data_IF_087700881523
#
_entry.id   IF_087700881523
#
_cell.length_a   1.000
_cell.length_b   1.000
_cell.length_c   1.000
_cell.angle_alpha   90.00
_cell.angle_beta   90.00
_cell.angle_gamma   90.00
#
_symmetry.space_group_name_H-M   'P 1'
#
loop_
_entity.id
_entity.type
_entity.pdbx_description
1 polymer ?
#
# COMPACT_ATOMS: atom_id res chain seq x y z
N UNK A 1 14.42 -7.97 3.13
CA UNK A 1 13.75 -7.37 3.42
C UNK A 1 12.53 -7.71 2.47
N UNK A 2 11.57 -7.47 2.45
CA UNK A 2 10.13 -7.99 1.52
C UNK A 2 10.17 -7.47 -0.07
N UNK A 3 11.15 -6.20 -0.03
CA UNK A 3 11.47 -5.50 -0.93
C UNK A 3 9.63 -4.81 -1.77
N UNK A 4 8.94 -4.44 -0.78
CA UNK A 4 7.66 -3.97 -0.69
C UNK A 4 7.46 -2.72 -0.16
N UNK A 5 7.11 -1.51 -0.32
CA UNK A 5 6.94 -0.43 0.40
C UNK A 5 5.66 -0.18 0.36
N UNK A 6 4.86 0.17 1.31
CA UNK A 6 3.87 0.30 1.55
C UNK A 6 3.46 2.06 2.13
N UNK A 7 2.86 2.62 1.56
CA UNK A 7 2.65 4.18 1.70
C UNK A 7 0.89 4.48 2.30
N UNK A 8 0.90 5.02 3.25
CA UNK A 8 -0.39 5.41 3.16
C UNK A 8 -0.67 6.82 3.58
N UNK A 9 -1.48 7.39 2.70
CA UNK A 9 -2.24 8.79 3.51
C UNK A 9 -2.89 8.56 5.10
N UNK A 10 -2.52 9.93 5.84
CA UNK A 10 -3.31 9.37 7.20
C UNK A 10 -4.51 10.26 7.62
N UNK A 11 -5.11 10.71 7.34
CA UNK A 11 -6.81 11.50 7.42
C UNK A 11 -7.64 10.31 6.56
N UNK A 12 -8.54 10.16 7.32
CA UNK A 12 -9.32 9.57 6.55
C UNK A 12 -8.76 7.75 5.92
N UNK A 13 -7.65 7.44 5.57
CA UNK A 13 -7.11 6.39 5.36
C UNK A 13 -7.02 5.86 6.28
N UNK A 14 -5.91 6.52 7.52
CA UNK A 14 -5.28 5.27 8.58
C UNK A 14 -6.60 5.66 9.62
N UNK A 15 -6.35 6.81 9.81
CA UNK A 15 -7.34 7.07 11.14
C UNK A 15 -9.13 7.50 10.44
N UNK A 16 -10.30 7.22 10.83
CA UNK A 16 -11.50 7.53 10.51
C UNK A 16 -12.08 8.84 10.54
N UNK A 17 -11.27 9.55 10.52
CA UNK A 17 -11.47 10.84 10.87
C UNK A 17 -10.39 12.18 10.21
N UNK A 18 -10.99 13.33 10.19
CA UNK A 18 -10.07 14.54 10.03
C UNK A 18 -9.23 14.75 10.93
N UNK A 19 -7.52 14.97 10.86
CA UNK A 19 -6.61 15.16 12.21
C UNK A 19 -7.03 17.01 12.56
N UNK A 20 -7.29 17.68 11.85
CA UNK A 20 -7.21 19.00 11.90
C UNK A 20 -8.62 18.53 12.71
N UNK A 21 -9.76 19.01 12.10
CA UNK A 21 -11.32 19.09 12.76
C UNK A 21 -11.38 18.45 13.52
N UNK A 22 -11.12 17.44 14.16
CA UNK A 22 -10.68 16.19 14.85
C UNK A 22 -10.12 16.64 16.69
N UNK A 23 -9.10 17.63 16.35
CA UNK A 23 -8.51 18.70 17.26
C UNK A 23 -8.98 19.97 17.22
N UNK A 24 -9.64 20.21 17.02
CA UNK A 24 -10.71 21.32 17.28
C UNK A 24 -11.90 21.16 17.89
N UNK A 25 -12.38 19.75 17.65
CA UNK A 25 -13.47 19.51 18.36
C UNK A 25 -13.42 19.23 20.00
N UNK A 26 -12.31 18.13 19.54
CA UNK A 26 -11.86 17.66 21.21
C UNK A 26 -11.56 18.92 21.96
N UNK A 27 -10.85 19.91 21.32
CA UNK A 27 -10.50 21.38 22.68
C UNK A 27 -11.74 21.95 22.34
N UNK A 28 -12.69 22.28 22.13
CA UNK A 28 -13.62 22.83 22.39
C UNK A 28 -13.71 23.79 21.36
N UNK A 29 -13.13 24.12 19.79
CA UNK A 29 -12.99 25.26 18.95
C UNK A 29 -13.96 25.25 18.03
N UNK A 30 -14.81 24.12 18.13
CA UNK A 30 -15.95 23.59 16.47
C UNK A 30 -16.51 25.23 16.44
N UNK A 31 -17.33 25.75 17.57
CA UNK A 31 -18.15 27.13 17.34
C UNK A 31 -17.27 27.77 16.63
N UNK A 32 -16.08 28.48 16.97
CA UNK A 32 -15.04 29.61 16.61
C UNK A 32 -14.95 29.27 15.31
N UNK A 33 -14.52 28.07 14.79
CA UNK A 33 -14.31 27.28 13.64
C UNK A 33 -15.51 27.52 12.87
N UNK A 34 -16.64 26.98 12.99
CA UNK A 34 -17.86 27.27 12.25
C UNK A 34 -17.93 28.80 11.49
N UNK A 35 -17.86 29.76 13.04
CA UNK A 35 -18.04 31.43 12.49
C UNK A 35 -16.93 31.63 11.41
N UNK A 36 -15.60 31.03 11.40
CA UNK A 36 -14.81 31.78 10.55
C UNK A 36 -14.55 31.25 9.43
N UNK A 37 -14.74 29.41 8.98
CA UNK A 37 -14.82 28.93 7.78
C UNK A 37 -15.53 29.24 6.76
N UNK A 38 -16.40 30.38 6.84
CA UNK A 38 -17.17 30.80 5.38
C UNK A 38 -15.92 31.96 5.48
N UNK A 39 -14.91 32.44 5.58
CA UNK A 39 -14.85 33.76 5.70
C UNK A 39 -13.12 34.05 5.42
N UNK A 40 -12.47 32.71 4.95
CA UNK A 40 -11.20 32.47 4.35
C UNK A 40 -10.74 30.84 4.50
N UNK A 41 -9.40 30.88 3.56
CA UNK A 41 -9.19 29.74 3.20
C UNK A 41 -9.03 28.36 3.95
N UNK A 42 -8.64 27.24 4.09
CA UNK A 42 -8.29 26.25 5.44
C UNK A 42 -6.92 26.75 5.65
N UNK A 43 -5.96 26.65 4.94
CA UNK A 43 -4.72 27.03 6.13
C UNK A 43 -5.17 27.82 6.60
N UNK A 44 -4.80 29.57 6.00
CA UNK A 44 -5.13 30.62 6.81
C UNK A 44 -5.52 30.56 8.18
N UNK A 45 -7.20 29.66 7.73
CA UNK A 45 -7.98 29.39 8.99
C UNK A 45 -7.22 28.44 9.88
N UNK A 46 -6.62 27.37 10.06
CA UNK A 46 -6.11 26.33 10.41
C UNK A 46 -5.13 26.98 11.46
N UNK A 47 -3.89 27.85 10.98
CA UNK A 47 -2.94 28.80 11.56
C UNK A 47 -3.58 29.50 12.61
N UNK A 48 -4.57 30.83 11.76
CA UNK A 48 -5.72 31.05 13.14
C UNK A 48 -6.03 30.44 14.18
N UNK A 49 -6.73 29.26 14.02
CA UNK A 49 -7.27 27.89 15.30
C UNK A 49 -6.10 27.87 16.08
N UNK A 50 -4.77 27.24 15.36
CA UNK A 50 -4.08 27.24 16.23
C UNK A 50 -3.81 28.15 17.48
N UNK A 51 -3.53 29.69 16.99
CA UNK A 51 -3.41 30.84 17.68
C UNK A 51 -3.76 30.72 18.34
N UNK A 52 -5.48 30.49 18.40
CA UNK A 52 -6.50 30.91 19.28
C UNK A 52 -6.33 30.02 20.59
N UNK A 53 -6.24 28.31 20.11
CA UNK A 53 -5.77 26.93 21.33
C UNK A 53 -4.71 27.94 21.81
N UNK A 54 -3.78 28.32 21.50
CA UNK A 54 -2.23 28.96 22.15
C UNK A 54 -2.81 30.32 23.20
N UNK A 55 -3.50 31.13 22.92
CA UNK A 55 -4.17 32.01 23.80
C UNK A 55 -4.98 31.30 24.64
N UNK A 56 -5.66 30.62 24.48
CA UNK A 56 -6.26 30.20 25.84
C UNK A 56 -5.37 28.86 26.71
N UNK A 57 -4.05 28.51 26.26
CA UNK A 57 -3.60 28.54 27.24
C UNK A 57 -3.04 26.80 26.81
N UNK A 58 -4.04 26.23 25.75
CA UNK A 58 -3.87 24.83 25.53
C UNK A 58 -2.02 24.96 25.02
N UNK A 59 -1.59 23.19 25.17
CA UNK A 59 -0.43 23.37 25.11
C UNK A 59 0.03 21.81 23.71
N UNK A 60 0.81 21.64 23.52
CA UNK A 60 1.40 21.14 22.38
C UNK A 60 1.03 19.60 23.33
N UNK A 61 1.51 19.16 24.33
CA UNK A 61 1.02 18.15 25.29
C UNK A 61 -0.52 17.75 24.96
N UNK A 62 -1.29 18.63 25.16
CA UNK A 62 -2.60 18.50 24.94
C UNK A 62 -3.45 18.15 23.56
N UNK A 63 -2.77 18.54 22.61
CA UNK A 63 -3.11 18.51 21.05
C UNK A 63 -2.74 17.09 21.24
N UNK A 64 -1.35 16.84 21.40
CA UNK A 64 -0.88 15.21 21.36
C UNK A 64 -1.70 14.35 21.90
N UNK A 65 -2.13 14.63 23.44
CA UNK A 65 -3.22 14.01 24.21
C UNK A 65 -4.22 13.68 23.32
N UNK A 66 -5.31 14.65 22.56
CA UNK A 66 -6.35 14.59 21.51
C UNK A 66 -5.68 13.62 20.65
N UNK A 67 -4.87 13.79 19.70
CA UNK A 67 -4.34 13.01 18.39
C UNK A 67 -4.28 11.51 18.99
N UNK A 68 -3.53 11.20 20.21
CA UNK A 68 -2.84 9.89 20.73
C UNK A 68 -4.99 8.95 20.70
N UNK A 69 -6.02 9.54 20.90
CA UNK A 69 -7.26 9.18 20.60
C UNK A 69 -7.97 9.45 19.26
N UNK A 70 -7.78 9.91 18.15
CA UNK A 70 -8.07 9.43 17.16
C UNK A 70 -8.40 8.28 17.08
N UNK A 71 -9.90 8.14 16.34
CA UNK A 71 -10.62 6.66 15.90
C UNK A 71 -9.44 6.15 14.67
N UNK A 72 -9.52 4.71 15.04
CA UNK A 72 -8.67 4.06 13.88
C UNK A 72 -9.59 2.63 13.85
N UNK A 73 -10.06 2.63 12.72
CA UNK A 73 -11.08 0.59 12.20
C UNK A 73 -9.73 -0.14 13.10
N UNK A 74 -10.34 -1.20 13.67
CA UNK A 74 -9.45 -2.41 13.95
C UNK A 74 -8.99 -3.21 13.52
N UNK A 75 -9.36 -3.55 12.35
CA UNK A 75 -8.91 -4.13 11.02
C UNK A 75 -7.75 -3.18 10.53
N UNK A 76 -7.44 -2.06 10.58
CA UNK A 76 -6.61 -1.37 9.46
C UNK A 76 -4.97 -1.39 10.89
N UNK A 77 -5.60 -1.60 12.18
CA UNK A 77 -4.46 -1.73 12.82
C UNK A 77 -3.47 -3.25 12.84
N UNK A 78 -4.58 -4.57 12.56
CA UNK A 78 -4.34 -5.56 12.21
C UNK A 78 -3.33 -5.84 10.95
N UNK A 79 -4.09 -5.06 9.61
CA UNK A 79 -3.20 -4.81 8.43
C UNK A 79 -2.73 -4.48 8.36
N UNK A 80 -1.64 -3.05 8.68
CA UNK A 80 -0.77 -2.34 9.03
C UNK A 80 0.20 -3.10 9.98
N UNK A 81 0.04 -4.11 11.17
CA UNK A 81 0.48 -5.05 12.15
C UNK A 81 0.83 -6.47 10.71
N UNK A 82 0.56 -6.86 10.58
CA UNK A 82 0.09 -8.26 9.39
C UNK A 82 1.32 -7.40 8.11
N UNK A 83 1.25 -5.83 7.33
CA UNK A 83 2.05 -5.85 6.85
C UNK A 83 4.00 -5.60 6.98
N UNK A 84 3.63 -4.83 8.22
CA UNK A 84 5.49 -5.30 8.60
C UNK A 84 5.83 -6.30 9.41
N UNK A 85 5.14 -7.27 9.93
CA UNK A 85 4.70 -8.79 10.14
C UNK A 85 6.06 -9.59 8.95
N UNK A 86 5.10 -9.13 7.67
CA UNK A 86 5.54 -9.64 6.18
C UNK A 86 6.65 -9.42 6.03
N UNK A 87 7.61 -7.79 6.28
CA UNK A 87 8.66 -7.31 6.05
C UNK A 87 8.55 -6.07 5.06
N UNK A 88 7.34 -5.72 4.85
CA UNK A 88 7.12 -4.49 4.36
C UNK A 88 7.63 -3.12 5.37
N UNK A 89 8.24 -2.46 3.99
CA UNK A 89 8.78 -0.93 4.42
C UNK A 89 7.45 -0.19 4.54
N UNK A 90 6.92 0.00 6.16
CA UNK A 90 5.60 1.30 6.06
C UNK A 90 6.06 2.55 6.20
N UNK A 91 5.17 3.29 5.26
CA UNK A 91 5.77 5.09 5.88
C UNK A 91 4.30 5.58 5.12
N UNK A 92 4.46 6.73 6.06
CA UNK A 92 2.94 7.60 6.07
C UNK A 92 3.65 8.80 5.01
N UNK A 93 2.84 9.67 4.50
CA UNK A 93 3.11 10.72 3.90
C UNK A 93 2.55 11.00 2.86
N UNK A 94 1.82 11.94 2.27
CA UNK A 94 0.98 12.85 0.93
C UNK A 94 2.19 12.94 -0.28
N UNK A 95 3.33 13.06 0.09
CA UNK A 95 4.62 13.57 -0.79
C UNK A 95 5.23 11.93 -0.94
N UNK A 96 4.66 11.55 -2.33
CA UNK A 96 5.41 9.87 -2.77
C UNK A 96 6.30 10.91 -3.76
N UNK A 97 7.08 11.89 -4.36
CA UNK A 97 8.09 11.82 -4.81
C UNK A 97 9.50 11.64 -3.47
N UNK A 98 9.22 12.57 -2.31
CA UNK A 98 10.24 12.13 -1.07
C UNK A 98 10.89 10.96 -0.85
N UNK A 99 9.66 10.33 -0.91
CA UNK A 99 9.64 8.69 -0.83
C UNK A 99 10.29 7.86 -1.86
N UNK A 100 9.85 8.13 -3.00
CA UNK A 100 9.96 7.65 -4.15
C UNK A 100 11.59 8.07 -4.71
N UNK A 101 12.44 9.44 -4.15
CA UNK A 101 13.71 9.90 -4.17
C UNK A 101 14.64 9.16 -3.31
N UNK A 102 13.74 8.79 -2.15
CA UNK A 102 15.01 7.99 -1.06
C UNK A 102 15.07 6.62 -1.67
N UNK A 103 13.88 6.16 -2.15
CA UNK A 103 14.32 4.46 -2.43
C UNK A 103 14.90 4.24 -4.00
N UNK A 104 15.01 5.46 -4.57
CA UNK A 104 15.50 5.36 -5.73
C UNK A 104 17.36 5.01 -5.51
N UNK A 105 18.06 5.34 -4.07
CA UNK A 105 19.00 5.46 -3.57
C UNK A 105 19.34 4.02 -2.99
N UNK A 106 18.19 2.90 -3.39
CA UNK A 106 18.45 1.62 -2.69
C UNK A 106 19.13 0.56 -3.85
N UNK A 107 20.17 -0.46 -3.87
CA UNK A 107 19.95 -0.80 -4.87
C UNK A 107 18.99 -2.24 -5.22
N UNK A 108 17.97 -2.25 -4.44
CA UNK A 108 16.82 -3.07 -4.69
C UNK A 108 15.91 -2.43 -5.10
N UNK A 109 15.25 -2.34 -6.54
CA UNK A 109 13.81 -1.94 -6.72
C UNK A 109 12.47 -2.35 -5.99
N UNK A 110 12.01 -1.29 -5.20
CA UNK A 110 10.68 -1.41 -4.59
C UNK A 110 9.65 -1.77 -5.16
N UNK A 111 8.41 -2.28 -5.07
CA UNK A 111 7.53 -2.23 -5.46
C UNK A 111 6.27 -1.55 -4.34
N UNK A 112 5.80 -0.05 -4.86
CA UNK A 112 4.91 0.82 -4.07
C UNK A 112 3.47 -0.20 -3.73
N UNK A 113 2.95 0.13 -3.12
CA UNK A 113 1.43 -0.10 -2.43
C UNK A 113 0.80 1.33 -2.44
N UNK A 114 0.24 1.97 -2.43
CA UNK A 114 -0.28 3.30 -2.07
C UNK A 114 -1.59 3.22 -1.47
N UNK A 115 -1.76 3.87 -0.66
CA UNK A 115 -3.35 4.02 0.22
C UNK A 115 -3.90 5.33 0.32
N UNK A 116 -5.02 6.06 -0.12
CA UNK A 116 -5.26 7.67 0.14
C UNK A 116 -6.34 7.36 -0.55
N UNK A 117 -7.31 8.46 0.27
CA UNK A 117 -8.61 8.93 0.02
C UNK A 117 -9.37 10.09 -0.55
N UNK A 118 -8.56 10.74 0.13
CA UNK A 118 -8.43 12.23 -0.29
C UNK A 118 -7.87 12.90 -2.03
N UNK A 119 -8.41 13.84 -1.97
CA UNK A 119 -8.67 14.47 -3.43
C UNK A 119 -7.05 14.71 -4.06
N UNK A 120 -6.34 15.01 -2.52
CA UNK A 120 -4.60 15.18 -3.28
C UNK A 120 -4.27 13.77 -3.60
N UNK A 121 -4.61 12.80 -2.94
CA UNK A 121 -3.75 11.66 -3.20
C UNK A 121 -3.58 10.90 -5.30
N UNK A 122 -5.08 11.82 -5.73
CA UNK A 122 -4.88 11.73 -7.37
C UNK A 122 -3.43 12.22 -7.96
N UNK A 123 -3.07 13.04 -7.61
CA UNK A 123 -1.32 13.31 -7.72
C UNK A 123 -0.67 12.14 -7.14
N UNK A 124 -0.62 11.62 -6.14
CA UNK A 124 0.13 10.61 -6.26
C UNK A 124 0.01 9.53 -6.78
N UNK A 125 -1.38 8.96 -7.40
CA UNK A 125 -1.59 7.99 -8.17
C UNK A 125 -0.93 8.19 -9.82
N UNK A 126 -0.56 9.22 -10.33
CA UNK A 126 -0.94 9.40 -11.08
C UNK A 126 1.04 9.12 -11.45
N UNK A 127 1.38 9.33 -10.57
CA UNK A 127 3.36 9.48 -10.36
C UNK A 127 3.45 8.03 -9.81
N UNK A 128 3.04 6.93 -9.94
CA UNK A 128 2.99 5.57 -9.85
C UNK A 128 3.24 4.99 -11.10
N UNK A 129 4.59 3.71 -11.12
CA UNK A 129 4.37 3.19 -12.56
C UNK A 129 3.29 2.03 -12.11
N UNK A 130 3.63 1.14 -13.33
CA UNK A 130 2.90 -0.30 -13.92
C UNK A 130 2.93 -1.19 -12.88
N UNK A 131 4.32 -1.04 -12.71
CA UNK A 131 4.42 -2.67 -11.35
C UNK A 131 4.34 -1.73 -9.78
N UNK A 132 3.68 -1.13 -10.08
CA UNK A 132 3.10 -0.29 -8.30
C UNK A 132 1.08 -0.07 -8.46
N UNK A 133 1.18 -0.26 -7.00
CA UNK A 133 0.13 -0.49 -6.67
C UNK A 133 -1.06 1.14 -5.94
N UNK A 134 -2.51 0.81 -6.55
CA UNK A 134 -2.70 2.30 -5.47
C UNK A 134 -4.30 1.75 -5.10
N UNK A 135 -4.70 1.12 -3.87
CA UNK A 135 -5.78 1.08 -2.84
C UNK A 135 -6.54 2.70 -2.98
N UNK A 136 -7.55 3.05 -3.68
CA UNK A 136 -8.42 4.15 -2.94
C UNK A 136 -9.35 3.63 -2.33
N UNK A 137 -10.24 4.36 -1.55
CA UNK A 137 -11.72 3.90 -0.56
C UNK A 137 -12.66 4.84 -1.83
N UNK A 138 -13.15 3.50 -1.90
CA UNK A 138 -14.74 4.16 -2.70
C UNK A 138 -15.96 5.29 -2.08
N UNK A 139 -16.19 5.73 -2.92
CA UNK A 139 -17.64 6.76 -2.43
C UNK A 139 -16.45 7.85 -1.81
N UNK A 140 -15.05 7.76 -1.96
CA UNK A 140 -14.31 9.05 -1.33
C UNK A 140 -13.65 10.37 -2.02
N UNK A 141 -13.70 11.50 -2.60
CA UNK A 141 -13.05 12.20 -3.67
C UNK A 141 -12.33 11.72 -4.31
N UNK A 142 -11.34 11.08 -4.29
CA UNK A 142 -9.86 10.35 -4.83
C UNK A 142 -10.80 9.66 -5.81
N UNK A 143 -11.62 8.51 -5.45
CA UNK A 143 -12.72 7.61 -6.33
C UNK A 143 -12.95 8.62 -7.68
N UNK A 144 -13.86 9.26 -6.90
CA UNK A 144 -14.32 9.93 -8.52
C UNK A 144 -13.60 10.42 -9.07
N UNK A 145 -12.21 11.11 -9.39
CA UNK A 145 -11.09 11.44 -9.95
C UNK A 145 -10.51 10.20 -10.40
N UNK A 146 -10.41 9.17 -9.47
CA UNK A 146 -9.52 7.95 -10.41
C UNK A 146 -10.97 7.69 -11.90
N UNK A 147 -12.16 7.71 -11.26
CA UNK A 147 -13.50 7.23 -12.12
C UNK A 147 -13.26 7.87 -13.78
N UNK A 148 -12.90 9.52 -13.70
CA UNK A 148 -13.10 9.95 -14.39
C UNK A 148 -12.00 10.53 -15.36
N UNK A 149 -10.61 10.20 -14.78
CA UNK A 149 -8.99 10.04 -15.72
C UNK A 149 -8.66 9.35 -15.44
N UNK A 150 -8.93 7.65 -15.04
CA UNK A 150 -8.21 6.22 -15.16
C UNK A 150 -7.04 5.73 -16.06
N UNK A 151 -6.83 6.34 -17.06
CA UNK A 151 -6.52 6.65 -18.15
C UNK A 151 -4.93 7.37 -17.87
N UNK A 152 -4.94 7.93 -17.22
CA UNK A 152 -3.79 9.18 -16.67
C UNK A 152 -2.69 8.03 -15.49
N UNK A 153 -3.52 7.03 -15.09
CA UNK A 153 -2.78 6.21 -13.78
C UNK A 153 -2.54 4.77 -14.76
N UNK A 154 -1.15 4.58 -14.37
CA UNK A 154 -0.29 3.25 -14.70
C UNK A 154 -0.34 2.30 -13.61
N UNK A 155 -0.64 2.45 -12.33
CA UNK A 155 -0.79 1.33 -11.55
C UNK A 155 -1.75 0.59 -11.66
N UNK A 156 -1.68 -0.57 -11.43
CA UNK A 156 -3.17 -1.14 -10.79
C UNK A 156 -3.64 -0.39 -9.37
N UNK A 157 -5.15 -0.67 -9.88
CA UNK A 157 -5.72 0.11 -9.11
C UNK A 157 -6.32 -1.12 -8.21
N UNK A 158 -6.94 -1.30 -7.04
CA UNK A 158 -7.19 -2.02 -5.98
C UNK A 158 -8.11 -1.62 -5.20
N UNK A 159 -9.49 -0.96 -4.97
CA UNK A 159 -10.50 -0.56 -4.36
C UNK A 159 -10.59 -1.28 -3.25
N UNK A 160 -10.99 0.00 -2.18
CA UNK A 160 -11.67 -0.82 -0.90
C UNK A 160 -12.97 0.21 -0.39
N UNK A 161 -13.53 -0.73 0.64
CA UNK A 161 -14.86 -0.15 1.04
C UNK A 161 -15.23 0.31 2.66
N UNK A 162 -14.49 -1.05 3.20
CA UNK A 162 -14.69 -0.88 4.46
C UNK A 162 -12.89 -1.82 5.26
N UNK A 163 -12.56 -1.43 6.50
CA UNK A 163 -11.60 -1.99 7.20
C UNK A 163 -11.50 -3.48 7.13
N UNK A 164 -12.43 -4.42 6.60
CA UNK A 164 -12.38 -5.59 6.42
C UNK A 164 -11.53 -6.40 4.75
N UNK A 165 -12.26 -5.22 3.48
CA UNK A 165 -11.50 -4.99 2.44
C UNK A 165 -10.21 -4.26 2.56
N UNK A 166 -10.11 -3.25 3.08
CA UNK A 166 -8.88 -2.75 2.78
C UNK A 166 -7.88 -3.81 3.50
N UNK A 167 -7.88 -5.18 4.95
CA UNK A 167 -7.04 -5.53 5.33
C UNK A 167 -7.17 -6.92 3.95
N UNK A 168 -8.31 -7.66 3.33
CA UNK A 168 -7.86 -8.60 2.59
C UNK A 168 -7.14 -8.43 1.14
N UNK A 169 -7.68 -6.67 0.79
CA UNK A 169 -6.80 -6.19 -0.60
C UNK A 169 -5.13 -6.12 0.11
N UNK A 170 -4.81 -5.64 0.99
CA UNK A 170 -3.39 -5.04 1.66
C UNK A 170 -2.60 -6.11 1.43
N UNK A 171 -3.29 -7.38 2.47
CA UNK A 171 -2.21 -8.33 2.27
C UNK A 171 -2.78 -9.67 1.11
N UNK A 172 -3.82 -9.56 0.36
CA UNK A 172 -3.48 -10.12 -0.72
C UNK A 172 -2.66 -9.59 -2.00
N UNK A 173 -2.60 -8.12 -2.04
CA UNK A 173 -1.43 -7.42 -2.76
C UNK A 173 0.04 -7.94 -2.36
N UNK A 174 -0.07 -7.79 -1.00
CA UNK A 174 1.64 -8.14 -0.48
C UNK A 174 1.88 -9.66 -0.58
N UNK A 175 0.77 -10.78 -0.43
CA UNK A 175 0.82 -12.21 -1.22
C UNK A 175 1.22 -12.77 -2.29
N UNK A 176 0.90 -11.54 -3.52
CA UNK A 176 0.69 -11.24 -4.45
C UNK A 176 2.15 -11.21 -5.66
N UNK A 177 2.63 -9.71 -4.75
CA UNK A 177 4.03 -9.41 -5.10
C UNK A 177 5.25 -10.05 -4.59
N UNK A 178 5.17 -10.59 -3.17
CA UNK A 178 6.16 -11.75 -2.93
C UNK A 178 6.03 -12.83 -3.95
N UNK A 179 5.16 -13.24 -4.33
CA UNK A 179 5.06 -14.55 -4.97
C UNK A 179 5.94 -14.44 -6.14
N UNK A 180 5.48 -12.91 -6.82
CA UNK A 180 6.25 -12.28 -8.25
C UNK A 180 7.76 -12.47 -7.84
N UNK A 181 8.20 -12.04 -7.03
CA UNK A 181 9.38 -11.84 -6.80
C UNK A 181 10.58 -13.11 -6.72
N UNK A 182 9.37 -14.22 -5.89
CA UNK A 182 10.49 -15.63 -5.56
C UNK A 182 10.18 -15.81 -7.17
N UNK A 183 9.36 -16.20 -7.72
CA UNK A 183 9.25 -16.49 -9.06
C UNK A 183 10.10 -15.99 -10.22
N UNK A 184 10.61 -14.51 -10.02
CA UNK A 184 11.63 -14.01 -10.80
C UNK A 184 12.88 -14.11 -10.36
N UNK A 185 12.87 -14.07 -9.19
CA UNK A 185 14.52 -14.70 -8.74
C UNK A 185 15.13 -16.17 -8.86
N UNK A 186 14.20 -17.37 -9.36
CA UNK A 186 14.29 -18.54 -9.17
C UNK A 186 14.18 -18.75 -10.78
N UNK A 187 15.86 -18.74 -11.68
CA UNK A 187 16.00 -18.97 -13.28
C UNK A 187 15.40 -20.41 -13.10
N UNK A 188 14.75 -20.32 -14.26
CA UNK A 188 14.23 -22.14 -14.67
C UNK A 188 15.58 -23.24 -15.34
N UNK A 189 16.21 -23.57 -14.40
CA UNK A 189 17.05 -24.35 -14.49
C UNK A 189 16.09 -25.67 -14.63
N UNK A 190 15.69 -26.10 -15.66
CA UNK A 190 15.17 -27.39 -15.76
C UNK A 190 16.04 -27.90 -16.71
N UNK A 191 17.39 -27.85 -16.76
CA UNK A 191 18.15 -29.14 -17.37
C UNK A 191 17.26 -30.63 -17.46
N UNK A 192 16.49 -30.58 -17.80
CA UNK A 192 16.05 -31.97 -18.14
C UNK A 192 17.19 -32.74 -18.71
N UNK A 193 18.16 -33.10 -18.13
CA UNK A 193 19.03 -34.36 -18.50
C UNK A 193 18.07 -35.60 -18.88
N UNK A 194 17.23 -36.17 -19.98
CA UNK A 194 17.05 -37.01 -19.73
C UNK A 194 18.11 -38.40 -20.35
N UNK A 195 18.49 -39.07 -19.43
CA UNK A 195 19.66 -39.90 -19.68
C UNK A 195 19.01 -40.79 -19.85
N UNK A 196 19.26 -40.72 -21.38
CA UNK A 196 19.66 -41.77 -22.68
C UNK A 196 20.72 -42.86 -22.11
N UNK A 197 20.36 -44.28 -21.95
CA UNK A 197 20.98 -45.20 -21.43
C UNK A 197 22.13 -45.10 -22.75
N UNK A 198 23.05 -45.81 -22.77
CA UNK A 198 24.15 -46.02 -23.60
C UNK A 198 23.79 -47.29 -24.18
N UNK A 199 23.14 -47.49 -25.79
CA UNK A 199 22.71 -48.73 -26.08
C UNK A 199 23.78 -49.68 -25.80
N UNK A 200 23.25 -51.06 -25.55
CA UNK A 200 23.40 -52.42 -25.63
C UNK A 200 23.14 -53.17 -26.80
N UNK A 201 24.00 -53.47 -27.81
CA UNK A 201 24.13 -54.09 -28.92
C UNK A 201 23.38 -54.91 -29.39
N UNK A 202 23.05 -54.85 -30.62
CA UNK A 202 22.01 -56.29 -31.33
C UNK A 202 23.18 -57.19 -31.17
N UNK A 203 22.82 -58.74 -30.73
CA UNK A 203 23.05 -59.80 -30.80
C UNK A 203 22.40 -60.84 -30.85
N UNK A 204 22.11 -61.33 -32.28
CA UNK A 204 21.67 -62.73 -32.56
C UNK A 204 20.91 -63.74 -32.06
N UNK A 205 19.50 -63.88 -32.53
CA UNK A 205 18.66 -65.06 -33.03
C UNK A 205 19.18 -66.07 -32.22
N UNK A 206 19.13 -67.26 -31.40
CA UNK A 206 19.54 -68.45 -31.34
C UNK A 206 18.24 -69.42 -32.77
N UNK A 207 18.92 -70.36 -32.82
CA UNK A 207 17.94 -71.37 -33.91
C UNK A 207 17.65 -72.49 -33.16
N UNK A 208 16.77 -73.07 -33.30
CA UNK A 208 15.75 -73.98 -32.73
C UNK A 208 16.71 -75.41 -32.73
N UNK A 209 16.84 -76.23 -31.43
CA UNK A 209 17.22 -77.47 -31.61
C UNK A 209 16.50 -78.49 -32.27
N UNK A 210 17.49 -79.49 -33.07
CA UNK A 210 16.93 -80.78 -33.67
C UNK A 210 17.17 -81.84 -32.74
N UNK A 211 16.35 -82.55 -32.70
CA UNK A 211 16.05 -84.22 -32.20
C UNK A 211 16.29 -85.40 -32.83
N UNK A 212 17.43 -86.05 -33.36
CA UNK A 212 17.25 -87.36 -33.39
C UNK A 212 18.81 -88.11 -32.77
N UNK A 213 18.48 -89.25 -32.21
CA UNK A 213 17.47 -90.21 -32.11
C UNK A 213 16.87 -90.69 -31.40
#
# INVERSE_FOLDING_TARGET
MAGIVVIFDFDKTIIDCDSDNWVLDELGATELFNQLFPTMAWNPLMDRMMKELYFQGIKIEDIVGVLKRTPIHPRIIEAIKSAHALGCDLRIGMVIESIQASLAKEDEKKTIIYLGDGIGDYCSAVKLGDEDYLMPRKNFPVWDLICQKRSLIKAEINEWSNGEEFEQVLLRLISKVSIEKINSSQPYSVDCKLQTLPGAAHEAFTPALSVRH
#
